data_IF_016469825628
#
_entry.id   IF_016469825628
#
_cell.length_a   1.000
_cell.length_b   1.000
_cell.length_c   1.000
_cell.angle_alpha   90.00
_cell.angle_beta   90.00
_cell.angle_gamma   90.00
#
_symmetry.space_group_name_H-M   'P 1'
#
loop_
_entity.id
_entity.type
_entity.pdbx_description
1 polymer ?
#
# COMPACT_ATOMS: atom_id res chain seq x y z
N UNK A 1 22.16 8.93 39.05
CA UNK A 1 21.56 8.09 39.46
C UNK A 1 21.13 7.01 38.16
N UNK A 2 21.08 7.09 36.57
CA UNK A 2 20.99 5.98 36.12
C UNK A 2 21.60 4.63 36.26
N UNK A 3 23.21 4.68 36.82
CA UNK A 3 23.96 3.68 36.72
C UNK A 3 23.68 2.81 37.95
N UNK A 4 22.82 3.41 39.12
CA UNK A 4 22.93 2.93 39.92
C UNK A 4 21.62 1.78 39.94
N UNK A 5 20.04 1.89 39.91
CA UNK A 5 19.36 1.44 39.06
C UNK A 5 19.65 0.15 37.96
N UNK A 6 20.59 0.73 37.53
CA UNK A 6 21.13 -0.51 36.16
C UNK A 6 21.90 -1.82 36.90
N UNK A 7 22.73 -1.12 38.02
CA UNK A 7 22.96 -2.34 38.85
C UNK A 7 22.48 -3.09 40.34
N UNK A 8 21.08 -2.60 40.24
CA UNK A 8 20.54 -3.09 41.40
C UNK A 8 19.54 -3.81 40.73
N UNK A 9 19.24 -3.56 38.62
CA UNK A 9 18.74 -4.37 38.15
C UNK A 9 19.20 -5.61 37.54
N UNK A 10 20.51 -5.43 37.64
CA UNK A 10 21.26 -6.80 36.98
C UNK A 10 21.81 -7.32 38.28
N UNK A 11 22.02 -7.38 39.54
CA UNK A 11 21.74 -7.85 40.51
C UNK A 11 20.74 -9.15 41.41
N UNK A 12 19.85 -8.22 41.14
CA UNK A 12 18.20 -9.07 41.34
C UNK A 12 17.91 -10.07 40.52
N UNK A 13 18.31 -9.44 39.07
CA UNK A 13 18.17 -10.75 37.57
C UNK A 13 18.74 -11.64 38.36
N UNK A 14 20.58 -11.73 38.18
CA UNK A 14 21.11 -12.68 38.33
C UNK A 14 20.98 -13.46 39.96
N UNK A 15 20.36 -12.99 40.73
CA UNK A 15 20.15 -13.69 42.20
C UNK A 15 18.76 -14.18 41.94
N UNK A 16 17.78 -14.00 40.87
CA UNK A 16 16.55 -14.42 40.65
C UNK A 16 17.33 -15.65 39.38
N UNK A 17 17.96 -15.89 38.82
CA UNK A 17 18.26 -16.65 37.72
C UNK A 17 18.96 -17.91 38.50
N UNK A 18 20.17 -17.54 39.72
CA UNK A 18 20.88 -18.29 40.72
C UNK A 18 19.29 -19.14 41.26
N UNK A 19 18.75 -18.57 42.22
CA UNK A 19 17.01 -19.17 42.70
C UNK A 19 16.31 -20.13 41.88
N UNK A 20 16.24 -19.40 40.89
CA UNK A 20 15.55 -20.43 39.30
C UNK A 20 16.76 -22.10 38.71
N UNK A 21 17.80 -21.63 38.87
CA UNK A 21 18.86 -22.89 38.21
C UNK A 21 19.17 -24.13 39.81
N UNK A 22 18.59 -23.06 40.95
CA UNK A 22 19.11 -23.80 42.22
C UNK A 22 17.52 -23.64 43.23
N UNK A 23 16.90 -23.93 42.55
CA UNK A 23 15.55 -23.80 43.41
C UNK A 23 15.56 -24.58 44.67
N UNK A 24 15.71 -25.91 44.27
CA UNK A 24 15.74 -26.90 45.39
C UNK A 24 16.50 -26.10 46.83
N UNK A 25 18.09 -25.94 46.72
CA UNK A 25 18.77 -24.93 47.34
C UNK A 25 17.78 -23.55 48.25
N UNK A 26 17.28 -22.93 47.40
CA UNK A 26 15.97 -21.49 47.38
C UNK A 26 14.93 -22.02 48.31
N UNK A 27 14.56 -23.43 47.63
CA UNK A 27 13.28 -23.45 48.88
C UNK A 27 13.90 -23.90 50.30
N UNK A 28 14.96 -24.34 50.49
CA UNK A 28 15.32 -24.39 51.53
C UNK A 28 16.31 -23.26 52.61
N UNK A 29 16.74 -22.77 51.51
CA UNK A 29 17.02 -21.52 52.51
C UNK A 29 15.92 -20.62 52.95
N UNK A 30 14.62 -20.67 52.04
CA UNK A 30 13.73 -19.89 52.32
C UNK A 30 12.92 -20.81 53.93
N UNK A 31 12.95 -21.83 53.94
CA UNK A 31 12.65 -22.34 55.06
C UNK A 31 13.36 -22.02 56.04
N UNK A 32 14.71 -22.38 56.24
CA UNK A 32 15.57 -21.62 57.44
C UNK A 32 15.17 -20.24 57.60
N UNK A 33 14.70 -19.59 57.08
CA UNK A 33 14.88 -18.20 56.98
C UNK A 33 13.54 -17.66 57.08
N UNK A 34 12.37 -17.58 57.68
CA UNK A 34 11.01 -17.46 57.77
C UNK A 34 11.06 -16.44 57.78
N UNK A 35 11.47 -15.21 57.97
CA UNK A 35 11.78 -13.88 58.86
C UNK A 35 11.96 -13.24 57.24
N UNK A 36 12.94 -13.75 56.63
CA UNK A 36 13.61 -12.82 55.08
C UNK A 36 12.52 -13.36 54.30
N UNK A 37 11.65 -14.38 53.86
CA UNK A 37 11.04 -15.00 52.93
C UNK A 37 9.72 -13.90 52.33
N UNK A 38 9.22 -13.32 53.52
CA UNK A 38 7.78 -12.93 52.93
C UNK A 38 8.50 -11.37 52.23
N UNK A 39 9.37 -10.61 52.74
CA UNK A 39 9.80 -9.84 51.87
C UNK A 39 10.81 -9.94 50.28
N UNK A 40 10.93 -11.04 50.35
CA UNK A 40 11.46 -11.56 49.35
C UNK A 40 10.44 -11.95 48.37
N UNK A 41 9.23 -12.60 48.70
CA UNK A 41 8.14 -12.66 48.26
C UNK A 41 7.25 -11.63 47.83
N UNK A 42 6.98 -10.46 48.58
CA UNK A 42 6.76 -9.02 47.99
C UNK A 42 7.41 -8.39 47.08
N UNK A 43 8.49 -8.50 47.06
CA UNK A 43 9.49 -7.88 45.95
C UNK A 43 9.72 -8.65 44.44
N UNK A 44 9.50 -10.06 45.14
CA UNK A 44 9.59 -10.81 43.36
C UNK A 44 8.16 -10.88 42.93
N UNK A 45 6.80 -10.39 43.48
CA UNK A 45 5.88 -9.97 43.36
C UNK A 45 5.42 -8.94 42.15
N UNK A 46 6.02 -7.76 42.88
CA UNK A 46 6.06 -6.31 42.38
C UNK A 46 6.57 -6.29 40.97
N UNK A 47 8.16 -6.96 40.90
CA UNK A 47 8.91 -7.44 40.28
C UNK A 47 8.31 -8.44 38.82
N UNK A 48 7.56 -9.23 38.97
CA UNK A 48 6.54 -9.80 37.93
C UNK A 48 5.30 -8.76 37.37
N UNK A 49 4.48 -8.24 38.31
CA UNK A 49 4.18 -6.88 38.00
C UNK A 49 4.89 -5.93 36.80
N UNK A 50 5.71 -5.65 37.42
CA UNK A 50 6.19 -4.66 36.43
C UNK A 50 6.64 -5.19 34.79
N UNK A 51 7.55 -6.40 34.87
CA UNK A 51 7.91 -7.13 34.04
C UNK A 51 6.67 -7.57 32.98
N UNK A 52 5.48 -8.24 33.33
CA UNK A 52 4.17 -7.95 32.81
C UNK A 52 3.65 -6.91 32.13
N UNK A 53 3.83 -5.56 32.47
CA UNK A 53 3.36 -4.43 32.12
C UNK A 53 4.59 -3.88 31.24
N UNK A 54 5.53 -4.26 31.52
CA UNK A 54 6.32 -3.95 29.97
C UNK A 54 6.55 -4.80 29.28
N UNK A 55 6.04 -6.15 29.35
CA UNK A 55 5.57 -7.03 28.35
C UNK A 55 4.81 -6.74 27.05
N UNK A 56 3.71 -6.35 28.31
CA UNK A 56 2.43 -5.83 27.47
C UNK A 56 2.77 -4.52 26.42
N UNK A 57 3.05 -3.65 27.03
CA UNK A 57 3.65 -2.27 26.62
C UNK A 57 4.76 -2.21 25.34
N UNK A 58 5.95 -3.75 25.39
CA UNK A 58 6.46 -3.61 24.25
C UNK A 58 5.65 -4.46 23.14
N UNK A 59 4.91 -5.48 23.42
CA UNK A 59 3.89 -5.95 22.51
C UNK A 59 3.28 -4.84 21.63
N UNK A 60 2.56 -3.72 22.61
CA UNK A 60 1.24 -3.18 21.91
C UNK A 60 2.48 -2.13 21.15
N UNK A 61 3.47 -1.82 21.14
CA UNK A 61 4.37 -0.70 20.98
C UNK A 61 4.94 -1.30 19.37
N UNK A 62 5.16 -2.94 19.09
CA UNK A 62 5.62 -3.73 18.18
C UNK A 62 3.91 -3.65 17.31
N UNK A 63 2.99 -4.16 18.04
CA UNK A 63 1.76 -4.25 17.23
C UNK A 63 1.62 -2.77 16.39
N UNK A 64 1.31 -1.70 17.02
CA UNK A 64 1.59 -0.29 16.46
C UNK A 64 2.42 0.10 14.93
N UNK A 65 3.53 -0.69 15.39
CA UNK A 65 4.31 -0.29 14.65
C UNK A 65 3.94 -1.36 13.56
N UNK A 66 3.61 -2.94 13.75
CA UNK A 66 3.01 -3.26 11.72
C UNK A 66 1.96 -3.01 11.49
N UNK A 67 0.68 -2.40 12.61
CA UNK A 67 -0.12 -1.36 11.87
C UNK A 67 0.37 -0.33 10.94
N UNK A 68 1.50 0.30 11.34
CA UNK A 68 1.77 1.36 10.38
C UNK A 68 2.60 0.68 9.03
N UNK A 69 3.13 -0.04 9.67
CA UNK A 69 3.76 -0.61 7.76
C UNK A 69 2.55 -1.29 6.85
N UNK A 70 1.42 -1.83 7.79
CA UNK A 70 0.45 -2.84 6.90
C UNK A 70 -0.53 -1.79 6.25
N UNK A 71 -0.81 -0.61 6.89
CA UNK A 71 -1.52 0.81 6.49
C UNK A 71 -0.87 1.12 5.29
N UNK A 72 0.33 1.26 5.50
CA UNK A 72 1.50 2.03 4.51
C UNK A 72 1.37 1.18 3.04
N UNK A 73 1.86 -0.30 3.08
CA UNK A 73 1.69 -1.13 2.14
C UNK A 73 0.35 -1.15 1.65
N UNK A 74 -1.04 -1.18 2.25
CA UNK A 74 -1.63 -1.23 1.52
C UNK A 74 -2.11 -0.15 0.55
N UNK A 75 -1.80 1.34 1.40
CA UNK A 75 -1.83 2.71 0.66
C UNK A 75 -1.22 2.39 -0.35
N UNK A 76 0.19 1.56 -0.68
CA UNK A 76 0.62 1.66 -1.48
C UNK A 76 0.13 0.71 -3.03
N UNK A 77 -0.43 -0.39 -2.45
CA UNK A 77 -0.91 -1.26 -2.91
C UNK A 77 -2.05 -0.49 -4.25
N UNK A 78 -2.91 0.61 -3.53
CA UNK A 78 -3.80 0.95 -4.01
C UNK A 78 -2.98 1.96 -5.20
N UNK A 79 -2.21 2.78 -4.76
CA UNK A 79 -1.71 4.11 -5.66
C UNK A 79 -0.69 3.23 -6.81
N UNK A 80 -0.37 1.89 -6.66
CA UNK A 80 0.43 1.45 -7.89
C UNK A 80 -0.88 0.91 -8.47
N UNK A 81 -2.23 0.43 -8.18
CA UNK A 81 -2.86 0.09 -8.82
C UNK A 81 -3.98 0.79 -10.29
N UNK A 82 -3.49 2.22 -9.22
CA UNK A 82 -4.07 3.45 -9.81
C UNK A 82 -3.31 3.46 -11.09
N UNK A 83 -1.96 3.61 -10.40
CA UNK A 83 -0.89 3.92 -11.98
C UNK A 83 -1.13 2.93 -12.88
N UNK A 84 -0.92 1.79 -12.60
CA UNK A 84 -1.41 0.72 -13.56
C UNK A 84 -2.83 1.04 -14.18
N UNK A 85 -3.94 1.10 -13.79
CA UNK A 85 -4.76 1.13 -14.65
C UNK A 85 -4.82 2.32 -15.99
N UNK A 86 -4.15 3.45 -15.31
CA UNK A 86 -4.45 5.00 -16.10
C UNK A 86 -3.07 4.66 -17.13
N UNK A 87 -2.04 3.75 -16.87
CA UNK A 87 -1.37 3.46 -17.73
C UNK A 87 -1.33 2.66 -18.81
N UNK A 88 -2.14 1.80 -18.19
CA UNK A 88 -3.17 0.69 -19.05
C UNK A 88 -4.41 1.36 -19.81
N UNK A 89 -5.00 2.58 -19.21
CA UNK A 89 -5.75 3.27 -20.34
C UNK A 89 -4.77 3.71 -21.58
N UNK A 90 -4.02 4.57 -21.01
CA UNK A 90 -2.89 4.82 -21.92
C UNK A 90 -2.39 4.38 -22.98
N UNK A 91 -2.60 2.76 -22.85
CA UNK A 91 -1.94 1.55 -23.91
C UNK A 91 -3.01 1.48 -24.49
N UNK A 92 -4.12 1.42 -24.24
CA UNK A 92 -5.20 0.96 -25.12
C UNK A 92 -5.74 1.88 -25.57
N UNK A 93 -5.36 3.51 -25.64
CA UNK A 93 -5.80 4.71 -26.33
C UNK A 93 -4.81 4.48 -27.64
N UNK A 94 -3.55 4.12 -26.99
CA UNK A 94 -2.29 4.24 -27.70
C UNK A 94 -2.43 3.26 -29.26
N UNK A 95 -2.96 2.22 -28.83
CA UNK A 95 -3.69 0.68 -29.47
C UNK A 95 -4.58 1.22 -30.41
N UNK A 96 -5.21 2.13 -30.62
CA UNK A 96 -6.42 2.44 -30.53
C UNK A 96 -6.47 3.89 -32.09
N UNK A 97 -5.22 4.26 -31.78
CA UNK A 97 -4.06 5.34 -32.21
C UNK A 97 -3.62 4.75 -33.54
N UNK A 98 -2.70 3.64 -33.14
CA UNK A 98 -1.91 2.65 -34.47
C UNK A 98 -2.30 2.26 -34.89
N UNK A 99 -3.65 1.45 -34.67
CA UNK A 99 -4.55 0.57 -35.26
C UNK A 99 -5.00 1.45 -36.43
N UNK A 100 -5.59 2.82 -36.36
CA UNK A 100 -6.15 3.56 -37.68
C UNK A 100 -5.01 4.41 -38.37
N UNK A 101 -4.11 4.96 -37.76
CA UNK A 101 -3.23 5.33 -38.16
C UNK A 101 -1.90 4.71 -39.31
N UNK A 102 -1.91 3.13 -38.82
CA UNK A 102 -1.29 2.21 -40.47
C UNK A 102 -2.32 1.90 -41.22
N UNK A 103 -3.03 2.22 -41.48
CA UNK A 103 -3.97 2.42 -42.72
C UNK A 103 -5.09 1.64 -42.52
N UNK A 104 -4.72 0.34 -41.60
CA UNK A 104 -5.37 -0.80 -41.68
C UNK A 104 -6.85 -0.43 -40.40
N UNK A 105 -8.00 0.45 -41.25
CA UNK A 105 -9.35 0.67 -40.81
C UNK A 105 -9.51 -0.65 -39.67
N UNK A 106 -9.58 -0.26 -38.24
CA UNK A 106 -9.77 -1.31 -37.16
C UNK A 106 -11.08 -2.40 -37.72
N UNK A 107 -10.65 -3.60 -37.68
CA UNK A 107 -11.82 -4.29 -37.70
C UNK A 107 -13.03 -4.61 -37.14
N UNK A 108 -14.31 -4.50 -37.36
CA UNK A 108 -15.45 -4.45 -36.64
C UNK A 108 -15.00 -5.39 -35.48
N UNK A 109 -14.48 -6.55 -35.67
CA UNK A 109 -13.67 -7.47 -34.21
C UNK A 109 -13.32 -6.74 -33.52
N UNK A 110 -12.03 -6.16 -34.05
CA UNK A 110 -11.11 -5.50 -33.18
C UNK A 110 -11.67 -4.34 -32.40
N UNK A 111 -12.53 -3.60 -33.07
CA UNK A 111 -13.15 -2.66 -32.18
C UNK A 111 -13.93 -3.14 -31.19
N UNK A 112 -14.68 -4.16 -31.12
CA UNK A 112 -15.04 -4.88 -29.82
C UNK A 112 -14.16 -5.46 -29.03
N UNK A 113 -13.31 -5.76 -29.55
CA UNK A 113 -12.34 -6.04 -28.33
C UNK A 113 -11.89 -4.83 -27.26
N UNK A 114 -11.63 -3.83 -28.55
CA UNK A 114 -11.32 -2.64 -27.87
C UNK A 114 -12.36 -2.32 -26.53
N UNK A 115 -13.69 -2.20 -27.32
CA UNK A 115 -14.80 -1.54 -26.74
C UNK A 115 -14.92 -2.15 -25.38
N UNK A 116 -14.38 -4.04 -24.90
CA UNK A 116 -14.48 -4.41 -23.89
C UNK A 116 -13.10 -4.10 -23.05
N UNK A 117 -11.91 -4.02 -23.27
CA UNK A 117 -10.92 -3.28 -22.91
C UNK A 117 -11.34 -2.16 -22.06
N UNK A 118 -11.80 -0.89 -23.10
CA UNK A 118 -12.20 0.29 -22.83
C UNK A 118 -12.75 -0.21 -21.25
N UNK A 119 -13.84 -0.58 -21.80
CA UNK A 119 -15.23 -0.77 -20.48
C UNK A 119 -14.21 -2.00 -19.31
N UNK A 120 -13.65 -2.03 -19.46
CA UNK A 120 -12.67 -3.11 -18.33
C UNK A 120 -12.41 -2.17 -17.51
N UNK A 121 -11.29 -1.74 -17.66
CA UNK A 121 -10.39 -0.28 -17.49
C UNK A 121 -11.57 0.73 -16.76
N UNK A 122 -12.35 1.21 -17.61
CA UNK A 122 -13.64 1.84 -16.82
C UNK A 122 -13.60 1.80 -15.82
N UNK A 123 -14.53 0.42 -15.99
CA UNK A 123 -15.44 -0.16 -14.94
C UNK A 123 -13.77 -0.01 -13.57
N UNK A 124 -13.04 -0.36 -13.96
CA UNK A 124 -11.91 -0.55 -12.51
C UNK A 124 -11.78 0.53 -12.25
N UNK A 125 -11.58 1.02 -12.94
CA UNK A 125 -10.96 3.02 -12.63
C UNK A 125 -12.35 3.46 -11.43
N UNK A 126 -13.65 2.97 -11.79
CA UNK A 126 -14.63 3.53 -11.13
C UNK A 126 -15.12 3.23 -9.66
N UNK A 127 -14.28 1.61 -9.51
CA UNK A 127 -14.31 0.94 -8.29
C UNK A 127 -13.41 1.54 -6.90
N UNK A 128 -12.24 2.66 -7.93
CA UNK A 128 -11.30 3.06 -7.08
C UNK A 128 -12.03 3.79 -5.86
N UNK A 129 -11.55 3.75 -4.64
CA UNK A 129 -12.40 4.51 -3.53
C UNK A 129 -12.15 5.90 -3.76
N UNK A 130 -11.79 7.12 -4.02
CA UNK A 130 -11.44 8.39 -4.20
C UNK A 130 -10.22 8.87 -2.60
N UNK A 131 -11.82 8.73 -1.49
CA UNK A 131 -11.16 9.09 -0.68
C UNK A 131 -9.76 8.15 0.28
N UNK A 132 -8.82 6.88 -0.76
CA UNK A 132 -7.88 6.47 -0.05
C UNK A 132 -7.05 6.94 -1.30
N UNK A 133 -7.29 7.69 -2.05
CA UNK A 133 -5.98 8.43 -2.71
C UNK A 133 -5.67 9.62 -1.65
N UNK A 134 -4.88 9.60 -0.96
CA UNK A 134 -4.55 11.14 -0.17
C UNK A 134 -3.88 12.03 -0.92
N UNK A 135 -3.94 12.39 -2.56
CA UNK A 135 -2.98 12.83 -3.55
C UNK A 135 -4.17 13.01 -4.39
N UNK A 136 -3.93 14.56 -5.02
CA UNK A 136 -4.42 15.54 -5.69
C UNK A 136 -4.33 14.96 -7.00
N UNK A 137 -3.00 14.81 -7.54
CA UNK A 137 -2.62 14.05 -8.78
C UNK A 137 -3.18 13.09 -9.37
N UNK A 138 -3.63 12.08 -7.99
CA UNK A 138 -4.12 10.23 -8.53
C UNK A 138 -5.91 10.45 -8.43
N UNK A 139 -6.35 11.30 -7.49
CA UNK A 139 -7.76 11.22 -7.92
C UNK A 139 -7.91 12.31 -9.58
N UNK A 140 -6.84 13.23 -9.42
CA UNK A 140 -7.04 13.74 -10.96
C UNK A 140 -7.36 13.05 -12.01
N UNK A 141 -6.01 11.98 -11.80
CA UNK A 141 -5.46 11.06 -12.94
C UNK A 141 -6.65 10.27 -13.36
N UNK A 142 -7.10 9.66 -11.83
CA UNK A 142 -8.30 7.85 -12.33
C UNK A 142 -9.72 8.87 -12.85
N UNK A 143 -9.80 10.17 -12.00
CA UNK A 143 -10.96 11.06 -12.68
C UNK A 143 -10.64 10.87 -14.26
N UNK A 144 -9.49 11.51 -14.88
CA UNK A 144 -9.40 12.50 -16.11
C UNK A 144 -9.39 10.88 -16.91
N UNK A 145 -8.76 9.72 -16.61
CA UNK A 145 -8.71 8.32 -17.17
C UNK A 145 -10.32 7.71 -17.15
N UNK A 146 -10.78 7.57 -16.30
CA UNK A 146 -12.44 6.87 -16.33
C UNK A 146 -12.78 7.73 -17.79
N UNK A 147 -12.82 9.35 -17.60
CA UNK A 147 -13.54 9.88 -18.44
C UNK A 147 -13.39 9.69 -19.91
N UNK A 148 -11.59 10.26 -19.82
CA UNK A 148 -11.78 9.68 -21.15
C UNK A 148 -11.67 8.17 -21.46
N UNK A 149 -11.62 7.24 -21.31
CA UNK A 149 -12.11 5.99 -21.76
C UNK A 149 -13.36 5.54 -22.13
N UNK A 150 -14.33 6.22 -21.18
CA UNK A 150 -15.96 6.37 -21.34
C UNK A 150 -16.02 7.06 -22.96
N UNK A 151 -15.55 8.44 -23.12
CA UNK A 151 -15.47 9.25 -23.98
C UNK A 151 -14.74 8.57 -25.41
N UNK A 152 -14.07 7.64 -25.38
CA UNK A 152 -13.35 7.10 -26.36
C UNK A 152 -14.00 5.12 -26.38
N UNK A 153 -14.96 4.84 -25.75
CA UNK A 153 -16.17 3.55 -25.37
C UNK A 153 -16.82 4.37 -26.77
N UNK A 154 -17.38 5.47 -26.11
CA UNK A 154 -18.67 5.85 -26.82
C UNK A 154 -18.28 6.24 -28.50
N UNK A 155 -17.28 6.81 -28.37
CA UNK A 155 -16.54 6.71 -30.05
C UNK A 155 -16.39 5.61 -30.94
N UNK A 156 -15.89 4.78 -30.29
CA UNK A 156 -15.44 2.84 -30.66
C UNK A 156 -16.97 2.65 -30.68
N UNK A 157 -18.03 2.99 -30.27
CA UNK A 157 -19.79 2.51 -30.46
C UNK A 157 -20.30 3.06 -31.57
N UNK A 158 -20.00 4.23 -31.45
CA UNK A 158 -20.12 5.17 -32.73
C UNK A 158 -19.66 4.85 -34.41
N UNK A 159 -18.97 4.33 -33.94
CA UNK A 159 -17.72 4.09 -35.08
C UNK A 159 -18.22 2.27 -35.85
N UNK A 160 -18.54 1.40 -34.71
CA UNK A 160 -19.40 0.44 -34.99
C UNK A 160 -20.86 0.29 -35.34
N UNK A 161 -21.38 1.27 -34.92
CA UNK A 161 -22.56 1.30 -35.00
C UNK A 161 -23.27 1.27 -36.95
N UNK A 162 -22.33 1.77 -37.85
CA UNK A 162 -22.61 1.99 -38.99
C UNK A 162 -23.13 2.94 -39.30
N UNK A 163 -23.71 3.83 -38.23
CA UNK A 163 -24.68 5.12 -38.78
C UNK A 163 -24.41 6.24 -39.12
N UNK A 164 -22.86 6.53 -38.77
CA UNK A 164 -21.98 7.35 -39.37
C UNK A 164 -21.31 7.06 -40.73
N UNK A 165 -21.78 8.21 -41.38
CA UNK A 165 -21.45 7.85 -43.25
C UNK A 165 -20.50 8.16 -42.75
N UNK A 166 -18.71 7.32 -43.88
CA UNK A 166 -18.13 7.52 -43.74
C UNK A 166 -17.57 8.70 -44.47
N UNK A 167 -17.91 9.64 -44.21
CA UNK A 167 -17.57 11.08 -45.09
C UNK A 167 -17.19 11.79 -43.90
N UNK A 168 -17.66 12.23 -42.70
CA UNK A 168 -18.16 13.15 -41.98
C UNK A 168 -16.54 12.96 -40.43
N UNK A 169 -15.97 12.14 -40.67
CA UNK A 169 -14.23 12.48 -39.99
C UNK A 169 -13.90 11.18 -39.87
N UNK A 170 -12.90 10.74 -40.84
CA UNK A 170 -12.31 9.46 -40.91
C UNK A 170 -11.01 9.16 -40.07
N UNK A 171 -10.63 10.65 -39.32
CA UNK A 171 -10.10 10.92 -38.09
C UNK A 171 -10.45 11.16 -36.96
N UNK A 172 -11.43 11.26 -36.91
CA UNK A 172 -12.31 11.43 -35.65
C UNK A 172 -11.80 10.72 -34.20
N UNK A 173 -11.83 9.48 -34.43
CA UNK A 173 -11.55 8.27 -33.66
C UNK A 173 -9.84 8.60 -33.57
N UNK A 174 -9.05 8.66 -34.33
CA UNK A 174 -7.52 8.70 -34.53
C UNK A 174 -7.01 9.69 -33.84
N UNK A 175 -7.84 11.18 -33.56
CA UNK A 175 -7.22 12.30 -33.17
C UNK A 175 -7.62 12.46 -31.70
N UNK A 176 -8.65 11.77 -31.65
CA UNK A 176 -9.60 11.32 -29.86
C UNK A 176 -8.49 10.21 -28.94
N UNK A 177 -7.94 10.00 -29.93
CA UNK A 177 -7.11 8.41 -29.23
C UNK A 177 -6.05 8.86 -28.79
N UNK A 178 -4.87 9.30 -30.07
CA UNK A 178 -3.95 10.50 -29.94
C UNK A 178 -4.10 11.37 -28.62
N UNK A 179 -4.38 12.06 -28.81
CA UNK A 179 -4.83 13.25 -27.74
C UNK A 179 -5.22 12.65 -26.51
N UNK A 180 -5.88 11.08 -26.05
CA UNK A 180 -6.06 10.31 -25.02
C UNK A 180 -4.16 9.94 -24.38
N UNK A 181 -4.13 9.21 -25.39
CA UNK A 181 -2.97 8.56 -25.28
C UNK A 181 -1.84 9.28 -24.48
N UNK A 182 -1.43 10.82 -25.15
CA UNK A 182 -0.67 11.39 -24.61
C UNK A 182 -1.15 12.44 -23.41
N UNK A 183 -2.24 12.15 -23.50
CA UNK A 183 -2.88 12.95 -22.08
C UNK A 183 -2.44 12.06 -20.95
N UNK A 184 -2.96 11.10 -20.56
CA UNK A 184 -2.71 9.84 -19.86
C UNK A 184 -0.90 9.44 -19.92
N UNK A 185 -0.19 9.58 -20.92
CA UNK A 185 0.72 9.07 -21.11
C UNK A 185 1.41 9.92 -19.86
N UNK A 186 1.16 11.51 -19.62
CA UNK A 186 1.71 12.68 -19.18
C UNK A 186 1.37 12.19 -17.39
N UNK A 187 0.16 11.81 -17.63
CA UNK A 187 -0.25 11.92 -15.95
C UNK A 187 0.30 10.43 -15.34
N UNK A 188 0.69 9.29 -15.86
CA UNK A 188 1.43 8.28 -15.63
C UNK A 188 2.63 8.52 -15.42
N UNK A 189 3.07 9.28 -16.17
CA UNK A 189 4.65 9.92 -15.68
C UNK A 189 4.71 10.87 -14.98
N UNK A 190 3.75 11.06 -14.33
CA UNK A 190 3.36 12.33 -13.05
C UNK A 190 3.63 11.43 -11.92
N UNK A 191 2.58 10.35 -12.22
CA UNK A 191 2.53 9.95 -10.72
C UNK A 191 3.36 8.75 -10.94
N UNK A 192 4.12 7.85 -11.87
CA UNK A 192 5.35 6.97 -12.00
C UNK A 192 6.32 7.86 -10.78
N UNK A 193 6.73 8.93 -11.06
CA UNK A 193 7.92 9.80 -10.57
C UNK A 193 6.99 9.80 -9.14
N UNK A 194 5.67 10.20 -8.80
CA UNK A 194 5.84 10.14 -7.21
C UNK A 194 5.70 8.69 -6.60
N UNK A 195 5.30 8.24 -6.88
CA UNK A 195 5.59 6.28 -6.66
C UNK A 195 7.18 6.44 -6.32
N UNK A 196 7.60 6.59 -7.31
CA UNK A 196 9.24 6.27 -7.20
C UNK A 196 9.68 6.81 -5.62
N UNK A 197 9.28 8.21 -5.70
CA UNK A 197 9.77 9.01 -4.64
C UNK A 197 9.66 8.59 -3.39
N UNK A 198 8.27 7.44 -3.47
CA UNK A 198 7.91 6.89 -2.03
C UNK A 198 8.33 5.62 -2.07
N UNK A 199 8.79 5.05 -2.55
CA UNK A 199 9.62 3.64 -2.85
C UNK A 199 10.94 4.28 -1.95
N UNK A 200 11.94 5.08 -2.46
CA UNK A 200 13.21 5.61 -1.68
C UNK A 200 13.13 6.04 -0.39
N UNK A 201 11.76 6.49 0.24
CA UNK A 201 11.80 6.34 1.62
C UNK A 201 11.53 5.54 2.61
N UNK A 202 10.71 4.23 1.87
CA UNK A 202 10.84 3.01 2.73
C UNK A 202 12.42 2.26 2.85
N UNK A 203 12.97 2.40 2.13
CA UNK A 203 14.73 2.12 2.18
C UNK A 203 15.40 2.66 3.36
N UNK A 204 15.21 3.85 3.39
CA UNK A 204 15.83 4.44 4.32
C UNK A 204 14.96 4.29 5.99
N UNK A 205 13.80 4.53 5.78
CA UNK A 205 13.45 4.08 7.09
C UNK A 205 13.16 2.73 7.90
N UNK A 206 13.76 1.81 6.92
CA UNK A 206 13.95 0.03 7.71
C UNK A 206 15.04 0.18 7.95
N UNK A 207 15.81 0.90 8.13
CA UNK A 207 17.34 0.97 8.90
C UNK A 207 16.99 1.01 9.97
N UNK A 208 17.07 -0.23 11.11
CA UNK A 208 17.16 -0.28 12.52
C UNK A 208 18.41 0.67 12.94
N UNK A 209 18.30 1.65 13.75
CA UNK A 209 19.25 2.77 14.37
C UNK A 209 19.69 2.27 15.84
#
# INVERSE_FOLDING_TARGET
MQKFYIFIGFMLVATGCAAVLRWTGFVVWANDNPNMAAWVQAIGSIAAIFMAVWAVDRSHALETRRKKIEDFDALTQVLEGVFQLVGGAAKVARKIYDFENLGGHATPSELVEIGIELDAIANALSRVDPLRLNRHEFIEASLVAEMTLRRLKEAVDRVQSQKVSCTLEPFYLQNLANSAANDLEERAKKLAKITENRGTVKVNDQRPK
#
